data_IF_922436720765
#
_entry.id   IF_922436720765
#
_cell.length_a   1.000
_cell.length_b   1.000
_cell.length_c   1.000
_cell.angle_alpha   90.00
_cell.angle_beta   90.00
_cell.angle_gamma   90.00
#
_symmetry.space_group_name_H-M   'P 1'
#
loop_
_entity.id
_entity.type
_entity.pdbx_description
1 polymer ?
#
# COMPACT_ATOMS: atom_id res chain seq x y z
N UNK A 1 -15.43 -24.23 -1.57
CA UNK A 1 -14.68 -22.90 -1.06
C UNK A 1 -15.38 -21.84 -0.99
N UNK A 2 -15.43 -20.68 -0.26
CA UNK A 2 -16.23 -19.34 -0.47
C UNK A 2 -14.83 -18.23 -0.62
N UNK A 3 -14.26 -18.13 -1.73
CA UNK A 3 -13.73 -16.35 -1.68
C UNK A 3 -13.67 -15.27 -1.27
N UNK A 4 -12.79 -14.95 -0.38
CA UNK A 4 -12.75 -13.71 0.47
C UNK A 4 -11.68 -12.79 0.25
N UNK A 5 -12.19 -11.67 0.29
CA UNK A 5 -10.75 -9.84 -0.15
C UNK A 5 -10.77 -9.81 1.65
N UNK A 6 -9.45 -10.22 2.00
CA UNK A 6 -9.06 -9.66 3.27
C UNK A 6 -8.22 -8.81 3.27
N UNK A 7 -7.22 -8.33 2.19
CA UNK A 7 -6.07 -7.82 1.60
C UNK A 7 -6.40 -7.20 0.45
N UNK A 8 -6.48 -5.72 0.17
CA UNK A 8 -6.12 -4.94 -1.17
C UNK A 8 -4.93 -4.80 -0.95
N UNK A 9 -4.07 -4.74 -2.06
CA UNK A 9 -2.36 -3.86 -2.50
C UNK A 9 -2.31 -3.32 -3.18
N UNK A 10 -2.23 -1.62 -3.55
CA UNK A 10 -1.56 -0.96 -4.54
C UNK A 10 -0.45 -0.35 -4.42
N UNK A 11 0.08 -0.29 -5.49
CA UNK A 11 1.08 0.52 -5.88
C UNK A 11 0.52 1.80 -6.16
N UNK A 12 2.03 3.11 -5.48
CA UNK A 12 1.26 4.54 -5.80
C UNK A 12 2.58 4.85 -6.09
N UNK A 13 2.26 5.66 -6.69
CA UNK A 13 3.30 6.83 -7.13
C UNK A 13 4.08 7.49 -5.88
N UNK A 14 3.24 8.00 -5.26
CA UNK A 14 3.92 8.67 -3.79
C UNK A 14 2.97 8.53 -2.52
N UNK A 15 3.68 7.50 -1.94
CA UNK A 15 3.34 6.98 -0.90
C UNK A 15 3.00 8.15 0.38
N UNK A 16 3.80 8.51 0.60
CA UNK A 16 3.34 10.22 1.52
C UNK A 16 2.31 10.86 1.57
N UNK A 17 1.96 11.32 -0.19
CA UNK A 17 1.05 11.36 -0.36
C UNK A 17 -0.48 11.25 -0.44
N UNK A 18 -0.29 9.49 -1.14
CA UNK A 18 -1.33 8.58 -0.67
C UNK A 18 -1.75 8.43 0.83
N UNK A 19 -1.24 8.19 1.51
CA UNK A 19 -1.34 8.20 2.82
C UNK A 19 -2.20 9.29 3.35
N UNK A 20 -1.69 10.76 3.16
CA UNK A 20 -2.36 11.82 3.58
C UNK A 20 -3.64 11.81 3.15
N UNK A 21 -3.71 11.34 1.82
CA UNK A 21 -4.96 11.41 1.48
C UNK A 21 -6.14 10.20 1.86
N UNK A 22 -5.77 9.17 2.22
CA UNK A 22 -6.26 8.85 3.21
C UNK A 22 -6.77 8.80 4.72
N UNK A 23 -5.30 9.15 5.15
CA UNK A 23 -5.41 9.21 6.65
C UNK A 23 -6.06 10.90 6.98
N UNK A 24 -5.94 11.91 6.44
CA UNK A 24 -6.04 13.53 6.43
C UNK A 24 -6.99 13.32 5.66
N UNK A 25 -7.35 13.51 4.59
CA UNK A 25 -8.66 13.66 3.63
C UNK A 25 -9.84 12.09 4.18
N UNK A 26 -9.59 11.41 4.38
CA UNK A 26 -10.91 10.97 4.20
C UNK A 26 -10.86 9.95 6.15
N UNK A 27 -9.77 10.51 7.16
CA UNK A 27 -10.44 10.20 8.65
C UNK A 27 -9.77 8.68 8.63
N UNK A 28 -9.28 7.91 7.88
CA UNK A 28 -9.00 6.37 8.17
C UNK A 28 -7.68 5.84 8.80
N UNK A 29 -8.04 5.40 9.72
CA UNK A 29 -6.84 4.89 10.67
C UNK A 29 -5.48 4.26 10.08
N UNK A 30 -4.74 4.76 10.43
CA UNK A 30 -2.89 3.96 10.17
C UNK A 30 -1.99 4.12 11.36
N UNK A 31 -1.29 3.65 11.20
CA UNK A 31 0.05 3.94 11.89
C UNK A 31 0.99 4.02 11.28
N UNK A 32 0.72 4.77 10.34
CA UNK A 32 1.88 5.39 9.05
C UNK A 32 2.17 4.54 8.68
N UNK A 33 3.50 5.42 7.57
CA UNK A 33 4.23 4.42 6.76
C UNK A 33 5.10 3.77 7.72
N UNK A 34 5.70 2.57 7.53
CA UNK A 34 6.38 1.59 7.94
C UNK A 34 7.73 0.84 7.12
N UNK A 35 8.82 0.33 7.49
CA UNK A 35 9.95 -0.43 6.57
C UNK A 35 10.29 0.69 6.17
N UNK A 36 10.34 2.47 6.30
CA UNK A 36 10.97 3.08 5.01
C UNK A 36 12.20 2.96 5.16
N UNK A 37 13.36 2.46 6.34
CA UNK A 37 14.40 2.14 6.50
C UNK A 37 14.78 0.82 5.51
N UNK A 38 14.35 0.05 4.93
CA UNK A 38 14.56 -1.49 4.65
C UNK A 38 13.68 -1.10 3.04
N UNK A 39 15.43 -1.35 2.58
CA UNK A 39 15.08 -1.03 1.02
C UNK A 39 14.09 -1.92 0.22
N UNK A 40 12.86 -0.94 -0.33
CA UNK A 40 11.44 -1.63 -0.88
C UNK A 40 10.52 -2.00 0.14
N UNK A 41 11.17 -1.62 1.84
CA UNK A 41 10.08 -2.19 2.46
C UNK A 41 9.40 -0.89 2.92
N UNK A 42 9.03 -0.16 2.25
CA UNK A 42 7.87 0.85 2.98
C UNK A 42 6.24 0.93 2.60
N UNK A 43 5.91 0.50 3.74
CA UNK A 43 4.50 0.45 3.66
C UNK A 43 3.54 1.15 4.36
N UNK A 44 2.00 1.48 4.07
CA UNK A 44 1.52 1.83 5.02
C UNK A 44 0.14 1.06 4.57
N UNK A 45 -0.03 0.43 6.18
CA UNK A 45 -1.82 0.07 6.41
C UNK A 45 -2.44 0.65 6.95
N UNK A 46 -3.85 0.77 6.69
CA UNK A 46 -5.17 1.09 7.05
C UNK A 46 -6.06 -0.34 6.98
N UNK A 47 -6.75 -0.28 8.55
CA UNK A 47 -7.46 -1.00 9.00
C UNK A 47 -9.08 -1.07 8.61
N UNK A 48 -9.48 -1.96 7.75
CA UNK A 48 -11.46 -1.05 7.44
C UNK A 48 -12.06 -2.06 8.37
N UNK A 49 -13.57 -1.69 8.24
CA UNK A 49 -14.58 -2.68 8.71
C UNK A 49 -14.44 -3.89 7.98
N UNK A 50 -14.75 -5.20 9.05
CA UNK A 50 -14.96 -6.51 8.28
C UNK A 50 -13.57 -7.00 8.18
N UNK A 51 -12.14 -6.42 8.67
CA UNK A 51 -11.18 -7.04 8.41
C UNK A 51 -10.64 -6.80 7.39
N UNK A 52 -10.95 -6.09 7.00
CA UNK A 52 -10.20 -5.42 4.92
C UNK A 52 -9.22 -4.76 5.45
N UNK A 53 -8.31 -5.08 4.83
CA UNK A 53 -6.69 -3.85 5.08
C UNK A 53 -6.25 -3.59 3.51
N UNK A 54 -6.21 -2.49 3.37
CA UNK A 54 -5.53 -1.59 2.43
C UNK A 54 -3.78 -1.24 2.70
N UNK A 55 -2.88 -2.01 2.35
CA UNK A 55 -1.87 -1.70 1.88
C UNK A 55 -1.38 -0.70 0.89
N UNK A 56 -0.51 -0.07 1.23
CA UNK A 56 0.38 0.49 -0.13
C UNK A 56 1.26 0.97 -0.14
N UNK A 57 1.87 0.37 -1.15
CA UNK A 57 3.19 0.62 -1.11
C UNK A 57 4.24 1.12 -2.54
N UNK A 58 4.99 1.94 -2.40
CA UNK A 58 5.51 2.61 -3.44
C UNK A 58 5.61 1.48 -4.71
N UNK A 59 4.96 2.02 -6.03
CA UNK A 59 5.25 1.57 -6.95
C UNK A 59 6.34 0.97 -7.78
N UNK A 60 7.61 1.54 -7.40
CA UNK A 60 9.11 0.98 -7.44
C UNK A 60 9.02 0.01 -6.73
N UNK A 61 8.53 -0.28 -5.27
CA UNK A 61 8.92 -1.51 -4.34
C UNK A 61 7.97 -2.68 -5.12
N UNK A 62 7.07 -2.76 -5.28
CA UNK A 62 6.19 -3.45 -5.74
C UNK A 62 6.70 -3.55 -7.47
N UNK A 63 7.05 -3.09 -8.29
CA UNK A 63 7.29 -3.43 -9.03
C UNK A 63 8.87 -4.33 -9.14
N UNK A 64 9.43 -4.18 -8.35
CA UNK A 64 10.90 -4.89 -7.79
C UNK A 64 10.59 -6.14 -7.38
N UNK A 65 9.48 -6.38 -6.30
CA UNK A 65 9.46 -7.55 -5.73
C UNK A 65 8.50 -8.18 -7.03
N UNK A 66 7.68 -7.71 -8.09
CA UNK A 66 7.20 -8.60 -9.01
C UNK A 66 8.10 -9.09 -9.99
N UNK A 67 9.61 -8.52 -10.25
CA UNK A 67 10.40 -8.79 -11.27
C UNK A 67 10.01 -7.80 -12.76
N UNK A 68 8.98 -6.70 -12.08
CA UNK A 68 8.68 -6.15 -13.07
C UNK A 68 9.62 -4.30 -13.37
N UNK A 69 9.56 -3.67 -14.43
CA UNK A 69 10.03 -2.28 -14.99
C UNK A 69 9.15 -1.67 -14.41
N UNK A 70 9.57 -0.72 -13.35
CA UNK A 70 9.23 0.81 -13.04
C UNK A 70 8.51 0.85 -14.27
N UNK A 71 7.14 1.50 -14.22
CA UNK A 71 5.92 1.93 -15.12
C UNK A 71 4.65 0.16 -15.42
N UNK A 72 5.21 -0.65 -15.06
CA UNK A 72 4.14 -1.81 -15.41
C UNK A 72 4.83 -2.38 -16.79
N UNK A 73 4.28 -3.84 -16.82
CA UNK A 73 3.94 -4.43 -18.28
C UNK A 73 3.22 -3.35 -19.80
N UNK A 74 3.58 -2.31 -20.33
CA UNK A 74 3.40 -1.74 -21.30
C UNK A 74 3.24 -2.46 -22.51
#
# INVERSE_FOLDING_TARGET
>A
MRPKLTVLTLAVRGLDRAVAFYRDGLGWPTKGIQGADIENGAVAFFKLENGLILALWPQSSLAADAGLPEGGAH
#
